data_IF_645287834328
#
_entry.id   IF_645287834328
#
_cell.length_a   1.000
_cell.length_b   1.000
_cell.length_c   1.000
_cell.angle_alpha   90.00
_cell.angle_beta   90.00
_cell.angle_gamma   90.00
#
_symmetry.space_group_name_H-M   'P 1'
#
loop_
_entity.id
_entity.type
_entity.pdbx_description
1 polymer ?
#
# COMPACT_ATOMS: atom_id res chain seq x y z
N UNK A 1 -92.57 29.12 -80.01
CA UNK A 1 -92.51 28.29 -79.53
C UNK A 1 -91.00 27.36 -79.09
N UNK A 2 -90.65 27.75 -77.98
CA UNK A 2 -89.61 26.55 -77.67
C UNK A 2 -88.51 26.09 -78.36
N UNK A 3 -87.29 26.54 -77.46
CA UNK A 3 -85.34 26.33 -78.15
C UNK A 3 -85.28 24.67 -77.56
N UNK A 4 -85.01 23.80 -78.12
CA UNK A 4 -84.02 22.91 -77.88
C UNK A 4 -82.77 22.32 -78.03
N UNK A 5 -81.48 22.52 -77.55
CA UNK A 5 -80.17 22.29 -78.10
C UNK A 5 -79.98 21.29 -76.96
N UNK A 6 -79.78 19.99 -78.32
CA UNK A 6 -78.97 18.90 -77.51
C UNK A 6 -77.91 19.12 -77.88
N UNK A 7 -77.02 19.07 -76.70
CA UNK A 7 -75.52 18.37 -76.54
C UNK A 7 -75.72 16.76 -76.32
N UNK A 8 -74.75 16.97 -77.34
CA UNK A 8 -74.33 15.32 -77.69
C UNK A 8 -73.19 15.45 -76.32
N UNK A 9 -73.74 14.30 -74.64
CA UNK A 9 -72.34 14.25 -74.33
C UNK A 9 -71.44 12.88 -74.93
N UNK A 10 -70.02 13.19 -74.41
CA UNK A 10 -68.90 12.66 -74.65
C UNK A 10 -69.12 11.28 -73.95
N UNK A 11 -69.07 9.80 -74.92
CA UNK A 11 -69.13 8.96 -74.15
C UNK A 11 -68.46 8.69 -73.06
N UNK A 12 -69.10 8.19 -71.70
CA UNK A 12 -68.47 8.30 -70.38
C UNK A 12 -67.29 7.31 -70.63
N UNK A 13 -67.14 5.92 -71.23
CA UNK A 13 -65.97 5.21 -71.71
C UNK A 13 -64.63 5.43 -71.52
N UNK A 14 -65.17 6.37 -72.65
CA UNK A 14 -63.21 7.41 -73.01
C UNK A 14 -62.62 7.92 -71.90
N UNK A 15 -63.82 8.64 -70.45
CA UNK A 15 -63.32 9.17 -69.60
C UNK A 15 -62.56 8.16 -68.21
N UNK A 16 -63.45 6.85 -68.25
CA UNK A 16 -62.82 5.77 -67.27
C UNK A 16 -61.86 5.40 -67.45
N UNK A 17 -61.51 4.85 -68.76
CA UNK A 17 -59.94 4.39 -69.40
C UNK A 17 -58.82 5.22 -69.30
N UNK A 18 -58.76 6.71 -69.24
CA UNK A 18 -57.93 7.87 -68.86
C UNK A 18 -57.67 7.83 -67.21
N UNK A 19 -58.61 7.85 -66.75
CA UNK A 19 -58.63 7.85 -64.94
C UNK A 19 -58.07 6.23 -64.56
N UNK A 20 -58.32 5.57 -64.60
CA UNK A 20 -57.82 4.17 -64.95
C UNK A 20 -56.87 3.76 -65.07
N UNK A 21 -55.71 4.69 -66.49
CA UNK A 21 -54.79 4.72 -66.62
C UNK A 21 -53.99 5.71 -65.91
N UNK A 22 -54.45 6.52 -65.18
CA UNK A 22 -53.92 7.38 -64.56
C UNK A 22 -54.03 6.99 -63.24
N UNK A 23 -54.78 6.50 -62.62
CA UNK A 23 -54.99 5.47 -61.20
C UNK A 23 -53.56 4.62 -61.38
N UNK A 24 -52.98 3.44 -62.68
CA UNK A 24 -52.24 3.09 -62.20
C UNK A 24 -50.48 3.43 -62.49
N UNK A 25 -50.69 4.76 -62.53
CA UNK A 25 -49.38 5.74 -63.36
C UNK A 25 -48.84 6.14 -61.90
N UNK A 26 -50.13 6.14 -61.15
CA UNK A 26 -50.06 7.23 -59.61
C UNK A 26 -49.65 6.22 -58.86
N UNK A 27 -50.51 4.97 -58.93
CA UNK A 27 -49.78 3.57 -57.78
C UNK A 27 -48.81 3.14 -58.34
N UNK A 28 -48.35 3.41 -59.85
CA UNK A 28 -46.81 2.83 -59.74
C UNK A 28 -45.48 3.44 -59.40
N UNK A 29 -46.19 5.08 -59.44
CA UNK A 29 -45.20 6.11 -58.60
C UNK A 29 -45.13 6.32 -57.46
N UNK A 30 -45.73 6.02 -56.72
CA UNK A 30 -46.12 5.84 -55.46
C UNK A 30 -45.66 4.62 -54.78
N UNK A 31 -45.34 3.61 -55.74
CA UNK A 31 -45.06 2.03 -55.63
C UNK A 31 -43.09 2.28 -55.52
N UNK A 32 -42.54 3.15 -56.79
CA UNK A 32 -41.25 3.56 -56.75
C UNK A 32 -41.27 4.37 -55.47
N UNK A 33 -41.75 5.53 -54.82
CA UNK A 33 -41.57 6.63 -53.98
C UNK A 33 -41.11 5.30 -52.74
N UNK A 34 -42.28 4.85 -52.25
CA UNK A 34 -42.15 3.75 -51.13
C UNK A 34 -40.80 3.22 -51.09
N UNK A 35 -40.79 1.97 -52.23
CA UNK A 35 -39.04 1.70 -52.46
C UNK A 35 -37.88 2.69 -51.99
N UNK A 36 -37.92 3.38 -52.62
CA UNK A 36 -36.81 4.58 -52.71
C UNK A 36 -37.06 4.75 -51.49
N UNK A 37 -37.48 5.67 -50.75
CA UNK A 37 -38.00 6.05 -49.07
C UNK A 37 -37.35 4.48 -48.07
N UNK A 38 -37.71 3.08 -48.24
CA UNK A 38 -37.29 1.98 -47.62
C UNK A 38 -35.63 2.26 -48.01
N UNK A 39 -35.19 2.29 -49.03
CA UNK A 39 -33.70 1.92 -48.94
C UNK A 39 -33.10 2.99 -48.55
N UNK A 40 -33.94 4.50 -48.33
CA UNK A 40 -32.87 5.53 -47.66
C UNK A 40 -32.99 5.29 -46.37
N UNK A 41 -34.45 4.82 -45.72
CA UNK A 41 -34.48 4.50 -44.06
C UNK A 41 -33.52 3.45 -44.13
N UNK A 42 -33.21 2.44 -44.82
CA UNK A 42 -32.20 1.30 -44.20
C UNK A 42 -31.29 1.79 -44.49
N UNK A 43 -30.83 2.45 -45.15
CA UNK A 43 -29.11 3.22 -45.08
C UNK A 43 -29.03 3.89 -43.92
N UNK A 44 -30.11 4.93 -43.61
CA UNK A 44 -29.93 5.32 -42.52
C UNK A 44 -29.77 4.86 -40.96
N UNK A 45 -30.33 3.47 -41.31
CA UNK A 45 -30.10 2.89 -40.10
C UNK A 45 -29.11 1.91 -39.81
N UNK A 46 -28.71 1.46 -41.01
CA UNK A 46 -27.00 0.62 -41.21
C UNK A 46 -25.99 1.68 -40.96
N UNK A 47 -25.80 3.30 -41.15
CA UNK A 47 -25.20 4.00 -41.09
C UNK A 47 -25.35 4.57 -39.69
N UNK A 48 -26.55 4.37 -38.94
CA UNK A 48 -26.53 5.20 -37.47
C UNK A 48 -26.14 4.03 -36.92
N UNK A 49 -26.38 2.31 -37.03
CA UNK A 49 -25.95 1.34 -36.20
C UNK A 49 -24.33 0.97 -36.33
N UNK A 50 -23.93 1.30 -37.53
CA UNK A 50 -22.34 1.17 -37.83
C UNK A 50 -21.45 2.56 -36.98
N UNK A 51 -22.22 3.70 -36.58
CA UNK A 51 -21.69 4.62 -36.16
C UNK A 51 -21.88 4.56 -34.06
N UNK A 52 -22.93 3.83 -33.84
CA UNK A 52 -23.03 3.74 -32.30
C UNK A 52 -22.36 2.32 -32.20
N UNK A 53 -21.80 1.54 -33.26
CA UNK A 53 -21.11 0.53 -32.78
C UNK A 53 -19.67 0.95 -32.65
N UNK A 54 -19.09 2.02 -33.73
CA UNK A 54 -17.86 2.50 -33.79
C UNK A 54 -17.99 3.41 -32.46
N UNK A 55 -18.31 4.06 -31.76
CA UNK A 55 -18.26 4.71 -30.42
C UNK A 55 -18.94 3.78 -29.54
N UNK A 56 -19.19 2.41 -29.60
CA UNK A 56 -18.78 1.53 -28.66
C UNK A 56 -17.48 0.75 -28.27
N UNK A 57 -17.19 0.53 -29.61
CA UNK A 57 -15.74 0.06 -29.43
C UNK A 57 -14.75 0.98 -29.73
N UNK A 58 -15.00 2.39 -29.48
CA UNK A 58 -13.89 3.60 -28.77
C UNK A 58 -13.98 3.63 -27.25
N UNK A 59 -15.34 3.82 -26.47
CA UNK A 59 -15.27 4.02 -25.52
C UNK A 59 -15.39 2.53 -24.37
N UNK A 60 -14.85 1.07 -25.41
CA UNK A 60 -14.04 -0.06 -24.83
C UNK A 60 -12.92 0.50 -24.78
N UNK A 61 -11.99 0.59 -25.74
CA UNK A 61 -10.78 1.25 -25.69
C UNK A 61 -10.29 2.11 -24.92
N UNK A 62 -11.15 3.10 -25.19
CA UNK A 62 -10.65 3.73 -24.01
C UNK A 62 -10.70 3.80 -22.13
N UNK A 63 -11.84 3.04 -22.32
CA UNK A 63 -12.06 1.97 -20.50
C UNK A 63 -10.46 1.09 -20.70
N UNK A 64 -10.15 0.69 -21.67
CA UNK A 64 -9.14 -0.64 -21.20
C UNK A 64 -7.68 0.07 -21.00
N UNK A 65 -7.35 1.74 -21.79
CA UNK A 65 -5.90 2.25 -21.80
C UNK A 65 -6.68 2.91 -20.55
N UNK A 66 -7.59 3.92 -20.15
CA UNK A 66 -7.87 4.15 -18.39
C UNK A 66 -7.52 2.84 -16.87
N UNK A 67 -7.91 1.71 -17.51
CA UNK A 67 -7.48 0.79 -16.75
C UNK A 67 -5.83 0.27 -16.60
N UNK A 68 -5.54 0.33 -17.60
CA UNK A 68 -4.09 0.43 -17.94
C UNK A 68 -3.54 1.42 -17.27
N UNK A 69 -3.61 2.73 -17.64
CA UNK A 69 -2.98 3.60 -16.72
C UNK A 69 -3.43 4.28 -15.51
N UNK A 70 -4.15 3.67 -14.76
CA UNK A 70 -4.62 3.32 -13.64
C UNK A 70 -3.86 2.17 -12.69
N UNK A 71 -3.21 1.14 -13.57
CA UNK A 71 -2.48 0.32 -12.93
C UNK A 71 -1.09 0.40 -12.85
N UNK A 72 -0.55 0.93 -13.68
CA UNK A 72 0.95 2.11 -14.13
C UNK A 72 0.87 2.73 -12.85
N UNK A 73 -0.02 3.72 -13.15
CA UNK A 73 0.13 4.87 -11.67
C UNK A 73 0.24 3.93 -10.37
N UNK A 74 -0.76 2.54 -10.00
CA UNK A 74 -0.39 1.92 -9.06
C UNK A 74 0.87 1.40 -8.51
N UNK A 75 1.52 0.96 -9.96
CA UNK A 75 3.20 0.09 -9.76
C UNK A 75 4.46 1.23 -9.39
N UNK A 76 3.74 2.20 -10.13
CA UNK A 76 4.89 3.59 -9.92
C UNK A 76 4.49 4.22 -8.32
N UNK A 77 3.50 4.01 -7.84
CA UNK A 77 3.19 4.73 -6.42
C UNK A 77 3.77 3.34 -5.77
N UNK A 78 3.51 2.43 -5.55
CA UNK A 78 4.19 1.10 -4.87
C UNK A 78 5.48 1.03 -5.11
N UNK A 79 6.24 1.61 -6.14
CA UNK A 79 7.86 1.24 -6.74
C UNK A 79 8.30 2.50 -5.35
N UNK A 80 7.50 3.99 -5.86
CA UNK A 80 8.09 4.84 -4.87
C UNK A 80 7.64 4.64 -3.45
N UNK A 81 6.70 4.32 -2.85
CA UNK A 81 6.81 4.00 -1.45
C UNK A 81 7.51 2.86 -1.27
N UNK A 82 8.21 1.46 -2.02
CA UNK A 82 8.98 1.05 -1.32
C UNK A 82 10.77 1.61 -1.33
N UNK A 83 10.59 2.68 -2.30
CA UNK A 83 12.44 3.03 -2.63
C UNK A 83 11.91 4.55 -1.31
N UNK A 84 11.24 5.01 -0.99
CA UNK A 84 10.87 5.25 0.37
C UNK A 84 11.06 4.90 1.85
N UNK A 85 9.92 3.87 1.65
CA UNK A 85 10.42 2.96 2.87
C UNK A 85 12.01 2.08 2.92
N UNK A 86 12.82 2.27 2.12
CA UNK A 86 13.67 1.37 2.02
C UNK A 86 15.02 2.94 2.41
N UNK A 87 14.61 3.81 1.85
CA UNK A 87 15.53 5.00 2.29
C UNK A 87 15.68 5.44 3.98
N UNK A 88 14.66 5.00 4.68
CA UNK A 88 13.68 5.38 6.06
C UNK A 88 14.76 4.03 6.87
N UNK A 89 14.18 2.68 6.29
CA UNK A 89 14.36 1.16 7.10
C UNK A 89 16.11 1.18 6.83
N UNK A 90 16.83 1.31 6.07
CA UNK A 90 18.27 1.07 5.82
C UNK A 90 19.16 1.26 6.53
N UNK A 91 18.90 2.65 7.20
CA UNK A 91 19.49 3.86 8.23
C UNK A 91 19.20 2.78 9.72
N UNK A 92 17.98 2.62 9.96
CA UNK A 92 17.43 2.18 11.08
C UNK A 92 18.14 0.69 11.11
N UNK A 93 17.81 -0.37 10.43
CA UNK A 93 18.35 -1.21 10.45
C UNK A 93 19.82 -1.50 10.63
N UNK A 94 20.54 -0.38 10.19
CA UNK A 94 22.14 -0.36 10.37
C UNK A 94 22.89 0.16 11.92
N UNK A 95 21.52 1.19 12.33
CA UNK A 95 22.02 1.96 13.78
C UNK A 95 21.83 1.01 14.66
N UNK A 96 20.65 -0.29 14.48
CA UNK A 96 20.43 -0.76 15.47
C UNK A 96 21.73 -2.60 15.48
N UNK A 97 22.20 -2.60 14.42
CA UNK A 97 23.32 -3.74 14.44
C UNK A 97 24.27 -3.00 15.29
N UNK A 98 24.87 -1.37 14.51
CA UNK A 98 26.10 -0.87 15.37
C UNK A 98 25.80 -0.85 16.72
N UNK A 99 24.50 -0.39 17.06
CA UNK A 99 23.81 -0.29 18.60
C UNK A 99 24.08 -1.98 19.25
N UNK A 100 23.79 -2.76 18.51
CA UNK A 100 24.03 -4.59 18.98
C UNK A 100 25.60 -4.26 19.38
N UNK A 101 26.38 -4.16 18.66
CA UNK A 101 28.06 -4.51 18.53
C UNK A 101 28.59 -3.92 19.36
N UNK A 102 28.50 -2.04 19.29
CA UNK A 102 28.79 -1.73 20.62
C UNK A 102 28.02 -1.77 21.97
N UNK A 103 26.84 -2.56 22.15
CA UNK A 103 26.24 -3.23 23.10
C UNK A 103 27.66 -4.68 23.66
N UNK A 104 28.22 -5.58 22.59
CA UNK A 104 29.11 -6.28 22.71
C UNK A 104 30.32 -6.23 23.63
N UNK A 105 30.75 -4.86 23.55
CA UNK A 105 32.11 -4.77 24.26
C UNK A 105 32.35 -4.49 25.71
N UNK A 106 33.29 -4.47 26.59
CA UNK A 106 33.32 -4.46 27.88
C UNK A 106 32.92 -2.74 28.12
N UNK A 107 32.44 -2.14 29.66
CA UNK A 107 31.92 -0.81 29.34
C UNK A 107 32.63 0.21 29.50
N UNK A 108 32.99 0.92 28.58
CA UNK A 108 33.85 2.18 28.06
C UNK A 108 33.45 3.11 29.03
N UNK A 109 35.03 3.84 29.48
CA UNK A 109 34.52 5.30 30.78
C UNK A 109 34.77 6.07 29.63
N UNK A 110 33.55 7.03 30.00
CA UNK A 110 33.51 8.30 29.09
C UNK A 110 33.11 8.15 27.57
N UNK A 111 32.28 9.24 26.96
CA UNK A 111 31.56 9.06 25.90
C UNK A 111 30.72 8.06 25.20
N UNK A 112 30.36 6.70 26.42
CA UNK A 112 29.62 5.93 25.55
C UNK A 112 28.18 6.55 25.42
N UNK A 113 27.46 6.97 26.14
CA UNK A 113 26.22 7.66 26.52
C UNK A 113 26.13 8.58 24.87
N UNK A 114 26.83 9.88 24.42
CA UNK A 114 26.82 10.00 23.39
C UNK A 114 26.79 9.59 22.50
N UNK A 115 27.87 8.31 21.97
CA UNK A 115 27.37 7.38 20.76
C UNK A 115 26.50 6.34 20.89
N UNK A 116 26.28 6.20 22.16
CA UNK A 116 24.87 4.96 21.89
C UNK A 116 23.66 6.19 21.81
N UNK A 117 23.36 7.64 22.37
CA UNK A 117 22.58 8.08 22.20
C UNK A 117 21.97 8.32 20.64
N UNK A 118 23.00 9.07 19.90
CA UNK A 118 23.05 9.04 18.53
C UNK A 118 22.64 7.91 17.85
N UNK A 119 22.80 6.66 17.82
CA UNK A 119 22.76 5.33 17.51
C UNK A 119 21.28 5.02 17.73
N UNK A 120 20.58 5.58 18.51
CA UNK A 120 19.58 4.93 19.18
C UNK A 120 18.18 6.08 18.45
N UNK A 121 18.86 7.42 18.76
CA UNK A 121 18.14 8.84 17.67
C UNK A 121 18.11 8.26 16.39
N UNK A 122 19.13 7.73 16.03
CA UNK A 122 18.79 7.71 14.42
C UNK A 122 17.75 5.91 14.00
N UNK A 123 18.42 5.02 15.10
CA UNK A 123 17.35 3.73 14.53
C UNK A 123 16.06 4.27 15.16
N UNK A 124 15.68 5.13 16.10
CA UNK A 124 14.26 5.56 16.16
C UNK A 124 13.61 6.38 15.40
N UNK A 125 14.27 7.71 15.05
CA UNK A 125 13.63 8.59 14.37
C UNK A 125 13.78 7.75 12.95
N UNK A 126 14.38 7.13 12.13
CA UNK A 126 14.15 6.85 11.54
C UNK A 126 13.14 5.75 10.85
N UNK A 127 12.79 4.68 11.95
CA UNK A 127 11.62 3.68 11.69
C UNK A 127 10.14 4.99 12.68
N UNK A 128 10.98 6.06 13.23
CA UNK A 128 9.37 6.34 12.87
C UNK A 128 8.94 6.93 11.92
N UNK A 129 9.99 7.51 10.90
CA UNK A 129 9.19 8.27 9.94
C UNK A 129 9.19 6.75 8.96
N UNK A 130 9.33 5.76 9.06
CA UNK A 130 9.09 4.74 8.04
C UNK A 130 7.52 4.43 8.93
N UNK A 131 7.53 4.52 10.32
CA UNK A 131 6.10 4.05 10.72
C UNK A 131 5.06 4.80 10.07
N UNK A 132 5.25 5.80 9.95
CA UNK A 132 4.30 7.46 9.52
C UNK A 132 4.06 7.16 8.26
N UNK A 133 5.54 6.55 7.11
CA UNK A 133 5.50 6.64 5.94
C UNK A 133 4.07 5.07 5.55
N UNK A 134 4.20 4.35 6.61
CA UNK A 134 3.58 3.11 6.22
C UNK A 134 2.60 3.63 6.63
N UNK A 135 1.43 4.12 7.21
CA UNK A 135 0.05 4.96 7.57
C UNK A 135 0.09 3.72 8.95
N UNK A 136 -0.98 4.53 9.39
CA UNK A 136 -1.51 4.20 11.20
C UNK A 136 -2.48 3.02 10.32
N UNK A 137 -2.22 2.29 11.81
CA UNK A 137 -3.05 0.98 11.70
C UNK A 137 -2.98 -0.55 10.48
N UNK A 138 -2.02 -0.26 9.82
CA UNK A 138 -1.48 -0.83 8.34
C UNK A 138 -0.20 -2.24 8.89
N UNK A 139 -0.14 -3.15 8.59
CA UNK A 139 0.54 -4.38 9.16
C UNK A 139 2.25 -3.71 9.27
N UNK A 140 2.93 -2.91 8.10
CA UNK A 140 3.98 -2.33 8.07
C UNK A 140 4.35 -1.34 9.58
N UNK A 141 3.03 -0.48 9.78
CA UNK A 141 3.21 -0.14 10.65
C UNK A 141 3.12 -0.46 12.16
N UNK A 142 2.54 -1.64 12.12
CA UNK A 142 2.88 -2.74 13.44
C UNK A 142 4.37 -2.88 13.49
N UNK A 143 4.39 -3.81 12.49
CA UNK A 143 6.22 -4.22 12.32
C UNK A 143 6.89 -3.42 12.91
N UNK A 144 6.84 -2.22 12.37
CA UNK A 144 8.03 -1.12 12.86
C UNK A 144 7.54 -0.73 14.06
N UNK A 145 6.30 -0.51 14.64
CA UNK A 145 6.39 -0.39 16.15
C UNK A 145 6.80 -1.52 16.81
N UNK A 146 6.68 -3.03 16.56
CA UNK A 146 7.44 -3.41 17.18
C UNK A 146 8.93 -3.69 17.23
N UNK A 147 9.47 -2.97 16.30
CA UNK A 147 11.39 -3.33 16.02
C UNK A 147 11.47 -1.81 17.22
N UNK A 148 10.76 -1.02 16.90
CA UNK A 148 11.27 0.03 17.91
C UNK A 148 10.88 -0.23 19.77
N UNK A 149 9.50 -1.11 20.07
CA UNK A 149 9.70 -1.72 21.08
C UNK A 149 10.82 -2.61 21.85
N UNK A 150 11.28 -3.81 20.20
CA UNK A 150 12.52 -4.14 20.98
C UNK A 150 13.62 -3.67 21.37
N UNK A 151 13.88 -2.22 19.99
CA UNK A 151 15.40 -1.51 20.78
C UNK A 151 15.51 -1.35 22.13
N UNK A 152 13.99 -0.64 22.58
CA UNK A 152 13.55 0.07 24.00
C UNK A 152 14.34 -0.96 24.89
N UNK A 153 13.33 -2.14 24.45
CA UNK A 153 13.16 -3.53 25.60
C UNK A 153 14.69 -3.99 25.82
N UNK A 154 15.71 -4.05 24.72
CA UNK A 154 17.06 -4.32 24.85
C UNK A 154 17.72 -3.53 25.64
N UNK A 155 17.37 -2.26 25.09
CA UNK A 155 18.66 -1.16 25.47
C UNK A 155 17.95 -1.07 27.35
N UNK A 156 16.81 -1.57 27.79
CA UNK A 156 16.56 -1.67 29.42
C UNK A 156 17.15 -2.86 30.39
N UNK A 157 17.27 -4.43 29.11
CA UNK A 157 17.99 -5.27 29.89
C UNK A 157 19.56 -4.93 29.92
N UNK A 158 19.85 -4.48 28.67
CA UNK A 158 21.64 -4.44 28.65
C UNK A 158 22.21 -3.48 29.70
N UNK A 159 21.03 -2.04 29.36
CA UNK A 159 22.06 -1.10 30.25
C UNK A 159 21.94 -1.45 31.72
N UNK A 160 20.45 -1.97 32.66
CA UNK A 160 20.46 -2.55 33.34
C UNK A 160 21.72 -3.43 34.04
N UNK A 161 21.82 -4.34 32.98
CA UNK A 161 23.20 -5.16 33.16
C UNK A 161 25.05 -4.35 33.70
N UNK A 162 24.87 -3.55 32.64
CA UNK A 162 25.76 -2.89 32.79
C UNK A 162 26.22 -1.76 33.15
N UNK A 163 24.44 -1.20 34.35
CA UNK A 163 24.84 -0.13 35.30
C UNK A 163 25.61 -0.81 37.35
N UNK A 164 25.44 -2.35 36.61
CA UNK A 164 26.02 -3.06 38.24
C UNK A 164 27.23 -2.66 38.22
N UNK A 165 27.45 -2.21 39.49
CA UNK A 165 29.07 -2.25 39.37
C UNK A 165 29.85 -3.38 39.55
N UNK A 166 31.02 -3.29 39.78
CA UNK A 166 31.88 -4.69 39.88
C UNK A 166 32.11 -5.28 40.90
N UNK A 167 32.04 -4.18 41.88
CA UNK A 167 32.02 -4.67 43.37
C UNK A 167 30.56 -5.39 43.61
N UNK A 168 29.25 -4.90 43.28
CA UNK A 168 28.10 -5.58 43.22
C UNK A 168 27.92 -6.61 42.76
N UNK A 169 28.63 -6.71 41.36
CA UNK A 169 28.66 -8.33 40.52
C UNK A 169 30.12 -9.37 41.31
N UNK A 170 30.35 -8.55 41.92
CA UNK A 170 31.36 -10.16 42.76
C UNK A 170 30.57 -10.34 44.21
N UNK A 171 29.35 -9.98 44.75
CA UNK A 171 28.79 -9.90 45.69
C UNK A 171 27.82 -10.70 45.30
N UNK A 172 27.31 -10.93 44.14
CA UNK A 172 26.21 -11.77 43.76
C UNK A 172 26.62 -13.03 43.40
N UNK A 173 25.57 -14.07 43.83
CA UNK A 173 25.89 -15.45 43.22
C UNK A 173 26.16 -15.60 42.16
N UNK A 174 27.24 -16.64 41.91
CA UNK A 174 27.42 -17.09 41.00
C UNK A 174 26.61 -17.38 39.98
N UNK A 175 25.27 -18.11 40.37
CA UNK A 175 24.18 -18.48 39.24
C UNK A 175 23.20 -17.17 38.60
N UNK A 176 22.95 -16.53 39.52
CA UNK A 176 22.56 -14.84 39.24
C UNK A 176 23.18 -14.25 38.44
N UNK A 177 24.98 -13.92 38.65
CA UNK A 177 25.19 -13.10 37.63
C UNK A 177 25.42 -13.82 36.12
N UNK A 178 25.58 -15.33 35.89
CA UNK A 178 25.63 -16.08 34.66
C UNK A 178 23.91 -15.50 34.25
N UNK A 179 23.15 -15.85 34.92
CA UNK A 179 21.82 -15.56 34.42
C UNK A 179 21.44 -14.09 33.76
N UNK A 180 21.79 -13.03 34.45
CA UNK A 180 21.96 -11.58 33.90
C UNK A 180 22.69 -11.56 32.93
N UNK A 181 24.14 -12.05 32.59
CA UNK A 181 24.85 -11.43 31.63
C UNK A 181 24.22 -12.40 30.70
N UNK A 182 23.87 -13.63 30.53
CA UNK A 182 23.36 -14.52 29.32
C UNK A 182 22.09 -13.65 28.78
N UNK A 183 20.99 -13.27 29.94
CA UNK A 183 19.51 -11.86 29.16
C UNK A 183 20.24 -11.09 28.68
N UNK A 184 21.58 -10.80 29.11
CA UNK A 184 21.94 -9.37 27.90
C UNK A 184 22.91 -9.82 26.59
N UNK A 185 23.37 -11.02 27.11
CA UNK A 185 23.51 -11.52 25.48
C UNK A 185 23.20 -11.98 24.45
N UNK A 186 21.66 -12.38 24.98
CA UNK A 186 20.64 -12.30 23.83
C UNK A 186 19.97 -11.81 23.82
N UNK A 187 19.41 -10.73 24.35
CA UNK A 187 19.17 -9.23 24.13
C UNK A 187 19.43 -8.96 23.04
N UNK A 188 21.16 -8.42 23.33
CA UNK A 188 21.76 -8.07 22.27
C UNK A 188 21.60 -8.60 20.65
N UNK A 189 21.47 -10.04 21.02
CA UNK A 189 21.19 -10.77 19.98
C UNK A 189 19.62 -10.99 19.01
N UNK A 190 18.50 -10.40 19.93
CA UNK A 190 17.09 -10.31 19.63
C UNK A 190 17.43 -8.68 18.49
N UNK A 191 18.19 -7.68 19.02
CA UNK A 191 18.34 -6.54 18.26
C UNK A 191 19.15 -6.96 16.81
N UNK A 192 20.35 -7.63 16.97
CA UNK A 192 20.25 -8.17 15.49
C UNK A 192 19.49 -8.74 14.60
N UNK A 193 18.58 -9.66 15.32
CA UNK A 193 17.78 -10.60 14.50
C UNK A 193 16.59 -9.45 13.47
N UNK A 194 16.73 -9.01 14.79
CA UNK A 194 14.94 -7.62 14.63
C UNK A 194 15.74 -6.64 13.42
N UNK A 195 16.99 -5.39 13.21
CA UNK A 195 17.27 -5.38 12.32
C UNK A 195 17.59 -6.03 11.11
N UNK A 196 17.80 -7.76 10.74
CA UNK A 196 17.29 -8.20 9.79
C UNK A 196 16.08 -8.39 8.89
N UNK A 197 14.72 -8.35 10.25
CA UNK A 197 13.32 -8.15 10.15
C UNK A 197 13.32 -6.91 9.45
N UNK A 198 13.43 -6.04 10.07
CA UNK A 198 13.49 -4.72 9.31
C UNK A 198 13.43 -4.56 8.21
N UNK A 199 14.66 -4.87 7.75
CA UNK A 199 15.35 -4.91 6.03
C UNK A 199 14.71 -5.24 5.36
N UNK A 200 13.42 -6.45 5.82
CA UNK A 200 13.06 -6.88 4.81
C UNK A 200 11.37 -6.68 4.54
N UNK A 201 10.77 -5.52 5.60
CA UNK A 201 9.81 -4.75 5.02
C UNK A 201 9.38 -4.48 3.74
N UNK A 202 10.50 -3.89 3.25
CA UNK A 202 10.23 -3.20 2.07
C UNK A 202 10.27 -4.22 0.66
N UNK A 203 10.81 -5.36 0.94
CA UNK A 203 10.65 -6.32 -0.02
C UNK A 203 9.53 -7.75 0.00
N UNK A 204 8.73 -7.35 0.96
CA UNK A 204 7.29 -7.87 1.08
C UNK A 204 6.41 -8.09 -0.12
N UNK A 205 6.72 -7.06 -0.98
CA UNK A 205 6.02 -7.44 -2.30
C UNK A 205 6.49 -8.58 -3.77
N UNK A 206 7.60 -8.92 -3.58
CA UNK A 206 7.80 -10.25 -4.25
C UNK A 206 8.01 -11.35 -3.92
N UNK A 207 7.38 -11.72 -3.79
CA UNK A 207 7.78 -13.48 -3.08
C UNK A 207 8.50 -14.12 -1.88
N UNK A 208 8.13 -12.74 -0.89
CA UNK A 208 8.79 -12.74 0.17
C UNK A 208 8.10 -13.43 1.31
N UNK A 209 8.21 -13.44 2.71
CA UNK A 209 6.85 -13.80 3.28
C UNK A 209 6.08 -12.45 3.28
N UNK A 210 5.01 -12.86 3.71
CA UNK A 210 3.86 -11.78 3.98
C UNK A 210 4.10 -10.77 4.96
N UNK A 211 3.80 -9.45 4.57
CA UNK A 211 4.11 -8.52 5.62
C UNK A 211 3.53 -8.76 7.07
N UNK A 212 2.18 -9.68 7.04
CA UNK A 212 1.98 -10.29 8.12
C UNK A 212 2.43 -11.21 9.01
N UNK A 213 3.29 -12.01 8.58
CA UNK A 213 4.22 -13.10 8.55
C UNK A 213 5.45 -12.24 9.54
N UNK A 214 5.73 -11.27 8.96
CA UNK A 214 7.06 -10.27 9.46
C UNK A 214 6.49 -9.42 10.59
N UNK A 215 5.92 -9.37 10.83
CA UNK A 215 4.61 -8.52 11.91
C UNK A 215 4.34 -9.48 13.13
N UNK A 216 4.25 -10.85 13.11
CA UNK A 216 3.93 -12.32 13.72
C UNK A 216 5.67 -12.52 14.21
N UNK A 217 6.61 -12.78 13.60
CA UNK A 217 8.20 -13.15 13.82
C UNK A 217 8.46 -11.34 14.62
N UNK A 218 8.77 -10.12 14.10
CA UNK A 218 8.78 -9.63 14.85
C UNK A 218 7.71 -9.31 16.36
N UNK A 219 6.50 -9.80 16.43
CA UNK A 219 5.55 -9.56 17.38
C UNK A 219 6.00 -10.77 18.51
N UNK A 220 6.55 -11.56 18.05
CA UNK A 220 7.44 -13.10 19.20
C UNK A 220 8.31 -12.94 19.42
N UNK A 221 9.67 -12.13 18.67
CA UNK A 221 10.54 -11.53 19.35
C UNK A 221 10.56 -10.55 20.48
N UNK A 222 9.03 -9.69 20.04
CA UNK A 222 9.15 -8.60 21.55
C UNK A 222 8.78 -9.21 22.84
N UNK A 223 7.90 -10.38 22.57
CA UNK A 223 7.42 -11.05 23.77
C UNK A 223 8.70 -11.77 24.40
N UNK A 224 9.83 -12.23 23.52
CA UNK A 224 11.03 -12.89 24.21
C UNK A 224 11.59 -11.66 24.92
N UNK A 225 11.91 -10.20 24.07
CA UNK A 225 12.28 -9.63 25.17
C UNK A 225 11.90 -8.93 26.27
N UNK A 226 10.36 -8.85 25.94
CA UNK A 226 9.33 -8.80 27.37
C UNK A 226 9.78 -9.81 28.51
N UNK A 227 9.56 -11.29 28.24
CA UNK A 227 10.12 -12.15 28.99
C UNK A 227 11.34 -12.34 29.78
N UNK A 228 12.53 -11.74 29.35
CA UNK A 228 13.70 -11.51 29.88
C UNK A 228 13.92 -10.28 31.08
N UNK A 229 12.59 -9.03 30.41
CA UNK A 229 12.23 -7.99 31.63
C UNK A 229 11.79 -8.59 32.62
N UNK A 230 10.98 -9.28 32.84
CA UNK A 230 10.25 -10.06 33.40
C UNK A 230 11.64 -11.01 34.81
N UNK A 231 12.30 -11.60 34.04
CA UNK A 231 13.52 -12.45 34.63
C UNK A 231 14.02 -11.62 35.09
N UNK A 232 14.64 -10.36 34.59
CA UNK A 232 15.30 -9.31 36.04
C UNK A 232 14.88 -8.68 36.80
N UNK A 233 13.45 -8.45 36.84
CA UNK A 233 12.72 -8.40 37.81
C UNK A 233 12.49 -9.03 39.07
N UNK A 234 12.37 -10.82 38.23
CA UNK A 234 12.07 -11.78 39.57
C UNK A 234 13.56 -11.51 40.25
N UNK A 235 14.64 -11.60 39.51
CA UNK A 235 16.09 -11.46 40.51
C UNK A 235 15.99 -10.52 40.92
N UNK A 236 15.71 -9.25 41.55
CA UNK A 236 15.46 -8.27 42.33
C UNK A 236 15.93 -7.03 41.27
N UNK A 237 15.80 -6.89 40.29
CA UNK A 237 16.31 -5.54 39.42
C UNK A 237 15.44 -5.35 39.05
N UNK A 238 14.42 -4.72 40.22
CA UNK A 238 13.45 -3.48 39.86
C UNK A 238 13.57 -2.27 39.89
N UNK A 239 13.25 -1.25 38.23
CA UNK A 239 13.04 -0.01 38.20
C UNK A 239 14.54 0.67 37.95
N UNK A 240 15.69 -0.09 37.32
CA UNK A 240 16.64 0.76 37.04
C UNK A 240 16.57 1.24 35.25
N UNK A 241 15.27 1.80 35.21
CA UNK A 241 14.83 2.72 34.24
C UNK A 241 15.82 3.65 34.19
N UNK A 242 16.37 3.93 33.55
CA UNK A 242 17.13 5.29 32.67
C UNK A 242 17.65 6.36 33.99
N UNK A 243 18.89 6.34 34.62
CA UNK A 243 19.37 7.87 35.03
C UNK A 243 19.92 8.31 33.75
N UNK A 244 19.58 8.07 32.64
CA UNK A 244 19.56 8.74 31.30
C UNK A 244 18.35 9.09 30.30
N UNK A 245 17.50 8.79 31.13
CA UNK A 245 15.49 8.55 30.41
C UNK A 245 15.96 10.09 29.75
N UNK A 246 16.32 11.43 30.57
CA UNK A 246 16.01 12.79 30.00
C UNK A 246 17.28 13.07 28.68
N UNK A 247 18.30 12.43 28.46
CA UNK A 247 19.14 11.79 27.01
C UNK A 247 18.51 11.12 26.03
N UNK A 248 17.53 10.73 25.98
CA UNK A 248 16.79 9.81 25.22
C UNK A 248 15.71 10.06 24.68
N UNK A 249 14.85 11.32 25.80
CA UNK A 249 13.85 11.45 25.61
C UNK A 249 13.66 12.83 24.98
N UNK A 250 14.90 13.58 24.96
CA UNK A 250 14.93 14.91 24.86
C UNK A 250 15.24 14.71 23.28
N UNK A 251 16.31 13.71 22.82
CA UNK A 251 16.44 13.36 21.43
C UNK A 251 15.23 12.85 20.30
N UNK A 252 14.29 12.14 20.99
CA UNK A 252 12.99 11.58 20.59
C UNK A 252 12.08 12.88 20.53
N UNK A 253 12.01 13.83 21.03
CA UNK A 253 10.86 15.10 20.80
C UNK A 253 11.63 16.58 20.15
N UNK A 254 12.63 16.04 19.72
CA UNK A 254 13.49 16.81 18.48
C UNK A 254 13.40 16.59 17.08
#
# INVERSE_FOLDING_TARGET
MVVFIGQAAPEASAISSIWEGAAVVVSFLALILSIVALRLSNRRQVDANSIAGDARNEARKANAIAVEAKDIALQESERSYRVKMYELLTPAASAMQALADALQGPPRKGRASEEFGELVGEAVGSLSAARSLAGAGTAGSRAVSHAIKIVMTVLEVVLTYRSISPEELSKMNPETKRGIKRLAETSISSLKVAALYVNGIPSAGTEGPSLESLDSDLGGLLEVCRGRLERLEQLGFKGVLFQNEELLLSRLEE
#
